data_IF_834566679204
#
_entry.id   IF_834566679204
#
_cell.length_a   1.000
_cell.length_b   1.000
_cell.length_c   1.000
_cell.angle_alpha   90.00
_cell.angle_beta   90.00
_cell.angle_gamma   90.00
#
_symmetry.space_group_name_H-M   'P 1'
#
loop_
_entity.id
_entity.type
_entity.pdbx_description
1 polymer ?
#
# COMPACT_ATOMS: atom_id res chain seq x y z
N UNK A 1 46.40 12.72 -9.00
CA UNK A 1 45.43 12.66 -9.05
C UNK A 1 44.30 11.67 -8.71
N UNK A 2 44.41 10.46 -8.73
CA UNK A 2 43.49 9.27 -8.50
C UNK A 2 43.57 8.66 -7.38
N UNK A 3 44.74 9.17 -6.24
CA UNK A 3 44.37 8.93 -4.72
C UNK A 3 43.55 9.58 -3.70
N UNK A 4 43.24 11.18 -4.11
CA UNK A 4 42.23 11.77 -4.15
C UNK A 4 40.87 11.22 -4.27
N UNK A 5 40.81 10.86 -5.53
CA UNK A 5 38.77 10.26 -5.71
C UNK A 5 39.28 8.86 -5.74
N UNK A 6 40.14 8.03 -5.27
CA UNK A 6 39.74 6.94 -4.58
C UNK A 6 39.36 7.23 -3.29
N UNK A 7 39.84 8.02 -2.16
CA UNK A 7 39.61 8.24 -1.18
C UNK A 7 38.27 9.02 -0.78
N UNK A 8 38.03 9.68 -1.57
CA UNK A 8 36.56 10.38 -1.95
C UNK A 8 35.71 9.51 -1.80
N UNK A 9 35.92 8.49 -2.78
CA UNK A 9 34.88 7.64 -2.87
C UNK A 9 34.65 6.52 -1.80
N UNK A 10 35.85 6.04 -1.43
CA UNK A 10 35.86 5.04 0.01
C UNK A 10 35.06 6.11 1.27
N UNK A 11 35.37 7.20 1.38
CA UNK A 11 34.29 8.25 2.15
C UNK A 11 32.93 8.17 2.01
N UNK A 12 32.69 8.32 0.48
CA UNK A 12 31.25 8.15 0.15
C UNK A 12 30.34 7.32 0.07
N UNK A 13 30.95 6.32 0.00
CA UNK A 13 30.78 4.66 -0.41
C UNK A 13 30.48 4.32 1.75
N UNK A 14 31.31 4.67 2.49
CA UNK A 14 31.33 4.43 3.76
C UNK A 14 30.30 4.74 4.72
N UNK A 15 29.98 6.25 4.18
CA UNK A 15 28.61 7.33 4.71
C UNK A 15 27.26 6.84 3.90
N UNK A 16 27.26 6.35 2.04
CA UNK A 16 25.79 5.71 1.99
C UNK A 16 25.40 4.53 2.29
N UNK A 17 26.84 3.60 3.06
CA UNK A 17 26.10 2.60 4.25
C UNK A 17 25.48 2.43 5.40
N UNK A 18 26.18 3.92 5.83
CA UNK A 18 25.70 4.03 7.16
C UNK A 18 24.27 5.03 7.64
N UNK A 19 24.04 5.24 6.37
CA UNK A 19 22.56 5.89 5.68
C UNK A 19 21.81 4.74 6.41
N UNK A 20 20.41 4.93 7.74
CA UNK A 20 19.56 3.73 8.49
C UNK A 20 18.50 3.46 7.20
N UNK A 21 18.07 2.58 6.64
CA UNK A 21 17.57 2.05 5.60
C UNK A 21 15.95 1.67 6.35
N UNK A 22 15.43 2.06 7.66
CA UNK A 22 14.23 2.15 8.07
C UNK A 22 13.82 2.94 7.84
N UNK A 23 12.89 3.02 6.75
CA UNK A 23 12.18 4.26 6.13
C UNK A 23 10.80 4.02 6.10
N UNK A 24 10.78 3.15 7.18
CA UNK A 24 9.24 2.31 7.30
C UNK A 24 8.17 3.55 7.90
N UNK A 25 7.13 3.37 8.43
CA UNK A 25 5.84 3.99 8.93
C UNK A 25 6.31 3.30 10.26
N UNK A 26 6.03 4.19 11.47
CA UNK A 26 5.82 3.51 12.87
C UNK A 26 4.73 2.55 12.91
N UNK A 27 4.47 1.68 13.57
CA UNK A 27 3.55 0.78 14.28
C UNK A 27 2.27 1.51 14.16
N UNK A 28 2.16 2.88 14.24
CA UNK A 28 1.40 3.34 14.84
C UNK A 28 0.62 4.12 13.66
N UNK A 29 1.76 4.88 13.00
CA UNK A 29 1.12 4.79 11.14
C UNK A 29 0.91 4.57 10.81
N UNK A 30 1.15 3.18 10.92
CA UNK A 30 0.90 1.99 10.35
C UNK A 30 -0.81 1.55 10.36
N UNK A 31 -1.00 1.22 11.67
CA UNK A 31 -2.24 1.38 12.18
C UNK A 31 -3.52 2.54 11.34
N UNK A 32 -3.12 3.29 11.44
CA UNK A 32 -3.99 4.45 11.49
C UNK A 32 -3.93 5.02 10.09
N UNK A 33 -3.00 4.41 9.04
CA UNK A 33 -3.28 4.52 7.57
C UNK A 33 -4.21 4.04 7.05
N UNK A 34 -4.79 5.14 6.21
CA UNK A 34 -5.75 4.71 5.21
C UNK A 34 -5.81 5.65 3.78
N UNK A 35 -6.20 5.30 2.69
CA UNK A 35 -6.07 6.13 1.44
C UNK A 35 -6.60 6.62 1.17
N UNK A 36 -6.68 7.93 0.42
CA UNK A 36 -7.36 9.01 0.03
C UNK A 36 -8.55 8.82 -0.50
N UNK A 37 -9.80 9.32 -0.46
CA UNK A 37 -10.97 8.94 -0.76
C UNK A 37 -11.02 9.53 -1.71
N UNK A 38 -10.42 9.52 -3.17
CA UNK A 38 -10.95 10.09 -4.27
C UNK A 38 -11.50 8.93 -4.99
N UNK A 39 -12.68 9.49 -5.80
CA UNK A 39 -13.55 9.05 -6.58
C UNK A 39 -12.88 7.95 -7.31
N UNK A 40 -12.27 7.29 -8.01
CA UNK A 40 -11.83 6.48 -8.66
C UNK A 40 -12.84 6.93 -9.83
N UNK A 41 -12.26 7.17 -11.48
CA UNK A 41 -12.81 7.37 -12.31
C UNK A 41 -13.70 6.33 -13.06
N UNK A 42 -14.70 6.46 -13.86
CA UNK A 42 -15.28 5.31 -14.64
C UNK A 42 -14.46 4.96 -15.94
N UNK A 43 -13.61 3.53 -16.17
CA UNK A 43 -13.01 2.73 -17.05
C UNK A 43 -13.88 2.06 -17.93
N UNK A 44 -14.83 2.28 -18.04
CA UNK A 44 -15.80 0.81 -18.89
C UNK A 44 -15.76 -0.65 -17.82
N UNK A 45 -15.38 -0.13 -16.50
CA UNK A 45 -15.49 -1.59 -15.42
C UNK A 45 -15.92 -0.57 -14.04
N UNK A 46 -16.09 -1.11 -13.29
CA UNK A 46 -16.31 -0.70 -12.17
C UNK A 46 -14.92 -0.92 -10.95
N UNK A 47 -14.60 0.42 -11.13
CA UNK A 47 -12.86 0.35 -10.23
C UNK A 47 -13.09 0.17 -8.89
N UNK A 48 -11.77 -0.44 -8.25
CA UNK A 48 -11.93 -0.63 -6.34
C UNK A 48 -10.41 -0.24 -6.22
N UNK A 49 -9.95 -0.15 -5.24
CA UNK A 49 -9.01 -0.07 -4.50
C UNK A 49 -8.99 -1.05 -3.36
N UNK A 50 -7.57 -1.28 -3.70
CA UNK A 50 -7.40 -2.35 -2.17
C UNK A 50 -5.88 -2.63 -2.02
N UNK A 51 -5.54 -1.86 -0.49
CA UNK A 51 -4.45 -1.83 -0.27
C UNK A 51 -4.00 -2.80 1.38
N UNK A 52 -3.24 -3.62 1.36
CA UNK A 52 -3.30 -4.76 2.13
C UNK A 52 -1.68 -4.09 3.05
N UNK A 53 -2.23 -4.39 3.77
CA UNK A 53 -0.23 -3.83 4.94
C UNK A 53 0.40 -4.84 5.22
N UNK A 54 1.93 -4.75 5.10
CA UNK A 54 2.66 -5.98 4.81
C UNK A 54 2.94 -6.09 5.96
N UNK A 55 3.50 -5.37 7.13
CA UNK A 55 3.68 -5.32 8.18
C UNK A 55 2.36 -5.83 9.40
N UNK A 56 2.54 -6.16 10.41
CA UNK A 56 1.43 -6.43 11.61
C UNK A 56 1.38 -5.03 12.19
N UNK A 57 0.23 -4.66 12.65
CA UNK A 57 -1.16 -5.52 12.17
C UNK A 57 -1.66 -5.67 10.32
N UNK A 58 -1.61 -6.53 9.84
CA UNK A 58 -2.11 -7.49 8.77
C UNK A 58 -3.00 -6.74 8.42
N UNK A 59 -3.69 -5.67 7.59
CA UNK A 59 -5.01 -4.94 7.33
C UNK A 59 -5.01 -4.95 6.26
N UNK A 60 -6.25 -4.77 5.62
CA UNK A 60 -6.72 -5.14 3.67
C UNK A 60 -7.93 -3.65 4.07
N UNK A 61 -7.76 -2.62 3.63
CA UNK A 61 -8.26 -1.23 3.12
C UNK A 61 -9.21 -1.32 1.65
N UNK A 62 -10.15 -1.90 1.74
CA UNK A 62 -10.80 -1.87 0.61
C UNK A 62 -12.34 -0.18 0.02
N UNK A 63 -12.01 0.43 -0.90
CA UNK A 63 -12.43 1.47 -1.61
C UNK A 63 -13.38 0.61 -2.73
N UNK A 64 -14.70 0.44 -2.47
CA UNK A 64 -15.33 0.23 -3.67
C UNK A 64 -15.64 1.97 -4.31
N UNK A 65 -15.28 1.73 -5.11
CA UNK A 65 -15.50 2.73 -6.86
C UNK A 65 -16.59 2.90 -7.44
N UNK A 66 -17.64 2.34 -7.18
CA UNK A 66 -18.99 2.91 -7.58
C UNK A 66 -19.82 3.60 -6.19
N UNK A 67 -19.56 3.25 -5.01
CA UNK A 67 -20.16 4.39 -4.22
C UNK A 67 -19.21 4.97 -3.07
N UNK A 68 -18.32 4.38 -3.59
CA UNK A 68 -17.14 5.36 -2.07
C UNK A 68 -16.83 4.71 -0.96
N UNK A 69 -17.72 3.49 -0.64
CA UNK A 69 -17.48 3.00 0.68
C UNK A 69 -15.96 2.63 0.93
N UNK A 70 -15.64 3.01 2.07
CA UNK A 70 -14.59 2.69 2.58
C UNK A 70 -14.35 1.35 3.76
N UNK A 71 -13.97 -0.01 3.87
CA UNK A 71 -14.13 -0.78 4.69
C UNK A 71 -12.65 -0.87 5.18
N UNK A 72 -12.36 -1.41 6.24
CA UNK A 72 -11.05 -1.98 6.77
C UNK A 72 -11.24 -3.37 7.39
N UNK A 73 -10.45 -4.44 6.62
CA UNK A 73 -10.59 -5.91 7.08
C UNK A 73 -9.41 -6.59 7.60
N UNK A 74 -9.39 -7.12 8.56
CA UNK A 74 -8.12 -7.85 9.57
C UNK A 74 -8.01 -8.57 8.86
N UNK A 75 -6.83 -9.37 8.48
CA UNK A 75 -5.55 -10.47 7.18
C UNK A 75 -5.42 -9.49 6.32
N UNK A 76 -5.58 -10.60 5.20
CA UNK A 76 -4.67 -10.45 4.39
C UNK A 76 -5.85 -10.08 2.86
N UNK A 77 -5.53 -9.72 1.70
CA UNK A 77 -6.60 -9.25 0.60
C UNK A 77 -7.68 -10.67 0.97
N UNK A 78 -9.17 -10.24 1.12
CA UNK A 78 -9.83 -11.61 0.75
C UNK A 78 -10.10 -12.08 -0.65
N UNK A 79 -10.29 -13.44 -0.73
CA UNK A 79 -10.50 -14.28 -1.93
C UNK A 79 -11.99 -13.39 -2.80
N UNK A 80 -12.90 -13.14 -2.21
CA UNK A 80 -13.93 -12.71 -2.80
C UNK A 80 -14.22 -11.40 -1.97
N UNK A 81 -15.51 -10.15 -2.32
CA UNK A 81 -15.77 -9.09 -1.58
C UNK A 81 -16.47 -8.59 -2.62
N UNK A 82 -18.12 -8.68 -1.48
CA UNK A 82 -18.91 -7.50 -1.61
C UNK A 82 -19.15 -6.37 -1.05
N UNK A 83 -19.45 -5.03 -1.37
CA UNK A 83 -19.38 -4.34 -1.09
C UNK A 83 -20.94 -3.95 0.00
N UNK A 84 -20.67 -3.82 1.14
CA UNK A 84 -22.27 -3.77 1.87
C UNK A 84 -22.44 -2.48 2.00
N UNK A 85 -22.67 -1.54 1.46
CA UNK A 85 -22.92 -0.30 0.97
C UNK A 85 -24.20 -0.85 -0.21
N UNK A 86 -23.67 -0.93 -1.51
CA UNK A 86 -24.18 -1.05 -2.39
C UNK A 86 -24.08 -2.55 -2.90
N UNK A 87 -24.01 -3.82 -2.32
CA UNK A 87 -24.31 -5.36 -2.31
C UNK A 87 -23.71 -5.69 -4.15
N UNK A 88 -22.74 -4.27 -4.65
CA UNK A 88 -22.07 -5.08 -6.05
C UNK A 88 -20.95 -6.25 -5.04
N UNK A 89 -20.50 -6.98 -5.73
CA UNK A 89 -19.18 -8.03 -5.82
C UNK A 89 -18.45 -6.87 -7.12
N UNK A 90 -17.52 -7.20 -6.02
CA UNK A 90 -15.75 -6.57 -6.84
C UNK A 90 -15.34 -6.81 -7.30
N UNK A 91 -14.72 -8.22 -6.74
CA UNK A 91 -14.07 -9.75 -7.11
C UNK A 91 -14.60 -10.97 -6.27
N UNK A 92 -13.89 -11.89 -7.28
CA UNK A 92 -14.48 -12.95 -7.39
C UNK A 92 -13.53 -14.31 -7.31
N UNK A 93 -12.38 -14.57 -6.38
CA UNK A 93 -11.46 -15.52 -7.01
C UNK A 93 -11.91 -16.84 -7.92
N UNK A 94 -13.26 -17.05 -8.22
CA UNK A 94 -13.93 -17.87 -8.92
C UNK A 94 -13.83 -17.72 -10.27
N UNK A 95 -13.68 -15.97 -10.79
CA UNK A 95 -14.43 -15.53 -11.73
C UNK A 95 -12.74 -14.50 -12.60
N UNK A 96 -11.64 -14.84 -11.62
CA UNK A 96 -10.47 -14.62 -12.46
C UNK A 96 -9.22 -15.56 -13.25
#
# INVERSE_FOLDING_TARGET
MGGVVGLSGIICFLIGMSVPSDMGLSPQAVAEWTPSMERLPDAGRFMYGVDVTMDEPIKSTILCGPCGNLETVLGPRPAEYTCPACSKTLWSSEEE
#
